data_IF_608713255809
#
_entry.id   IF_608713255809
#
_cell.length_a   1.000
_cell.length_b   1.000
_cell.length_c   1.000
_cell.angle_alpha   90.00
_cell.angle_beta   90.00
_cell.angle_gamma   90.00
#
_symmetry.space_group_name_H-M   'P 1'
#
loop_
_entity.id
_entity.type
_entity.pdbx_description
1 polymer ?
#
# COMPACT_ATOMS: atom_id res chain seq x y z
N UNK A 1 -6.14 9.38 -10.24
CA UNK A 1 -7.48 9.23 -10.57
C UNK A 1 -8.06 9.55 -9.04
N UNK A 2 -8.95 10.26 -8.83
CA UNK A 2 -9.49 10.22 -7.06
C UNK A 2 -11.09 9.97 -7.18
N UNK A 3 -11.56 8.53 -6.60
CA UNK A 3 -12.53 8.24 -5.95
C UNK A 3 -13.77 8.69 -5.73
N UNK A 4 -12.96 9.78 -4.41
CA UNK A 4 -13.90 10.38 -3.36
C UNK A 4 -13.85 11.77 -4.61
N UNK A 5 -13.82 12.40 -5.83
CA UNK A 5 -14.30 13.12 -6.29
C UNK A 5 -15.20 12.05 -7.37
N UNK A 6 -15.34 11.78 -7.69
CA UNK A 6 -16.52 10.69 -8.39
C UNK A 6 -17.30 9.96 -7.77
N UNK A 7 -17.38 9.79 -6.24
CA UNK A 7 -18.60 9.89 -5.47
C UNK A 7 -19.10 11.07 -4.95
N UNK A 8 -18.56 12.55 -4.97
CA UNK A 8 -19.03 13.33 -4.91
C UNK A 8 -19.91 13.98 -6.06
N UNK A 9 -19.48 13.66 -7.20
CA UNK A 9 -20.27 13.78 -8.47
C UNK A 9 -21.48 12.94 -8.57
N UNK A 10 -21.38 11.34 -7.82
CA UNK A 10 -22.53 10.90 -8.15
C UNK A 10 -23.40 11.01 -6.46
N UNK A 11 -23.40 12.00 -5.60
CA UNK A 11 -24.45 12.36 -4.82
C UNK A 11 -23.59 11.71 -3.59
N UNK A 12 -22.55 11.22 -3.66
CA UNK A 12 -22.06 10.39 -2.57
C UNK A 12 -20.80 10.99 -1.73
N UNK A 13 -21.32 11.09 -0.19
CA UNK A 13 -20.26 11.52 0.82
C UNK A 13 -18.90 11.09 0.06
N UNK A 14 -17.68 11.84 -0.40
CA UNK A 14 -16.29 11.23 -0.65
C UNK A 14 -15.04 11.59 0.24
N UNK A 15 -14.47 10.88 0.58
CA UNK A 15 -13.44 11.60 1.54
C UNK A 15 -11.72 10.79 1.36
N UNK A 16 -11.11 11.74 1.23
CA UNK A 16 -9.95 11.36 0.69
C UNK A 16 -8.68 11.78 1.55
N UNK A 17 -7.93 10.50 1.33
CA UNK A 17 -6.63 10.07 2.93
C UNK A 17 -5.50 9.82 1.60
N UNK A 18 -4.08 10.92 1.71
CA UNK A 18 -3.16 10.46 0.76
C UNK A 18 -2.01 10.39 1.92
N UNK A 19 -2.11 10.82 3.52
CA UNK A 19 -1.07 10.39 4.84
C UNK A 19 -1.73 9.39 5.48
N UNK A 20 -0.59 8.50 6.12
CA UNK A 20 -1.14 7.79 7.32
C UNK A 20 -1.90 8.32 8.25
N UNK A 21 -1.50 9.39 8.90
CA UNK A 21 -1.98 10.20 9.23
C UNK A 21 -3.82 10.32 9.48
N UNK A 22 -4.19 10.89 8.05
CA UNK A 22 -5.36 10.96 7.75
C UNK A 22 -6.26 9.77 7.76
N UNK A 23 -5.78 8.44 7.55
CA UNK A 23 -6.71 7.64 7.83
C UNK A 23 -7.50 7.25 9.24
N UNK A 24 -7.16 7.73 10.31
CA UNK A 24 -8.42 7.59 11.49
C UNK A 24 -9.06 8.84 11.40
N UNK A 25 -8.95 10.23 10.85
CA UNK A 25 -9.86 10.79 10.52
C UNK A 25 -10.77 11.23 9.53
N UNK A 26 -10.47 10.40 8.22
CA UNK A 26 -10.98 10.15 7.06
C UNK A 26 -12.67 8.76 7.44
N UNK A 27 -11.87 7.72 8.31
CA UNK A 27 -12.93 6.88 8.56
C UNK A 27 -13.97 7.63 9.35
N UNK A 28 -13.26 8.45 10.47
CA UNK A 28 -14.10 9.08 11.66
C UNK A 28 -15.85 9.35 11.28
N UNK A 29 -14.68 10.74 9.75
CA UNK A 29 -15.50 11.53 9.13
C UNK A 29 -16.82 10.53 8.27
N UNK A 30 -16.46 9.60 7.88
CA UNK A 30 -17.40 8.94 6.92
C UNK A 30 -18.31 7.88 7.51
N UNK A 31 -17.68 7.64 8.80
CA UNK A 31 -18.82 6.90 9.48
C UNK A 31 -19.60 7.50 10.56
N UNK A 32 -19.50 9.06 10.61
CA UNK A 32 -20.35 10.03 11.38
C UNK A 32 -21.58 10.47 10.26
N UNK A 33 -21.06 10.35 9.04
CA UNK A 33 -21.59 11.04 7.87
C UNK A 33 -23.31 10.16 8.12
N UNK A 34 -24.19 10.75 7.85
CA UNK A 34 -25.28 9.96 7.70
C UNK A 34 -25.94 9.90 6.51
N UNK A 35 -25.74 8.45 5.85
CA UNK A 35 -26.07 8.20 4.24
C UNK A 35 -24.50 7.07 3.74
N UNK A 36 -25.00 7.17 2.41
CA UNK A 36 -23.51 6.54 1.89
C UNK A 36 -22.81 7.97 2.00
N UNK A 37 -21.13 6.85 1.97
CA UNK A 37 -20.27 7.40 2.27
C UNK A 37 -19.03 6.25 1.39
N UNK A 38 -18.01 7.40 1.07
CA UNK A 38 -16.75 6.50 0.18
C UNK A 38 -15.43 7.12 0.76
N UNK A 39 -14.37 6.15 1.03
CA UNK A 39 -13.28 6.83 1.98
C UNK A 39 -12.19 6.29 0.40
N UNK A 40 -11.67 6.93 -0.29
CA UNK A 40 -10.16 7.10 -1.21
C UNK A 40 -9.22 7.01 -0.23
N UNK A 41 -8.75 6.11 0.18
CA UNK A 41 -6.67 6.11 0.95
C UNK A 41 -6.03 5.71 -0.49
N UNK A 42 -5.40 6.67 -0.59
CA UNK A 42 -3.75 6.28 -1.32
C UNK A 42 -2.54 5.41 -0.48
N UNK A 43 -2.48 4.15 -1.08
CA UNK A 43 -1.40 3.85 -0.77
C UNK A 43 -0.54 3.09 -1.47
N UNK A 44 0.36 3.06 -0.68
CA UNK A 44 1.95 2.72 -1.25
C UNK A 44 1.86 1.45 -2.07
N UNK A 45 2.16 1.53 -3.69
CA UNK A 45 2.16 0.87 -4.59
C UNK A 45 2.95 -0.22 -4.65
N UNK A 46 4.20 -0.26 -4.20
CA UNK A 46 5.24 -0.98 -3.69
C UNK A 46 5.16 -1.70 -2.55
N UNK A 47 3.79 -1.36 -1.53
CA UNK A 47 4.01 -1.90 -0.29
C UNK A 47 3.43 -3.96 -0.64
N UNK A 48 4.61 -4.48 -0.08
CA UNK A 48 4.75 -5.94 0.05
C UNK A 48 3.69 -7.02 1.48
N UNK A 49 2.93 -7.58 0.94
CA UNK A 49 2.58 -8.18 1.55
C UNK A 49 3.31 -9.34 1.93
N UNK A 50 3.90 -9.25 3.74
CA UNK A 50 4.92 -10.33 4.04
C UNK A 50 3.61 -10.99 5.15
N UNK A 51 4.11 -11.98 4.50
CA UNK A 51 3.19 -13.67 5.51
C UNK A 51 3.58 -13.42 7.20
N UNK A 52 3.10 -13.86 8.39
CA UNK A 52 3.61 -13.98 9.57
C UNK A 52 4.23 -14.64 9.55
N UNK A 53 4.39 -16.35 8.34
CA UNK A 53 5.08 -16.91 8.60
C UNK A 53 5.24 -16.95 7.12
N UNK A 54 6.92 -17.02 6.62
CA UNK A 54 7.49 -17.57 5.35
C UNK A 54 8.25 -18.37 5.60
N UNK A 55 7.45 -19.07 4.35
CA UNK A 55 8.45 -20.66 3.97
C UNK A 55 9.51 -20.44 2.99
N UNK A 56 10.91 -20.93 2.80
CA UNK A 56 11.93 -21.00 2.00
C UNK A 56 11.38 -21.19 1.06
N UNK A 57 10.26 -21.67 0.40
CA UNK A 57 9.77 -21.70 -0.78
C UNK A 57 9.03 -20.72 -1.59
N UNK A 58 8.27 -19.86 -0.99
CA UNK A 58 7.71 -18.51 -0.81
C UNK A 58 9.13 -17.26 -1.33
N UNK A 59 10.51 -17.87 -0.38
CA UNK A 59 11.11 -16.66 -0.29
C UNK A 59 12.28 -16.83 -1.90
N UNK A 60 12.03 -18.36 -1.83
CA UNK A 60 13.13 -18.76 -3.46
C UNK A 60 12.26 -18.33 -4.37
N UNK A 61 10.43 -18.41 -4.62
CA UNK A 61 9.90 -18.03 -5.70
C UNK A 61 10.00 -16.27 -5.68
N UNK A 62 10.10 -15.91 -4.79
CA UNK A 62 9.84 -14.44 -4.17
C UNK A 62 11.31 -13.94 -5.14
N UNK A 63 12.25 -14.49 -5.17
CA UNK A 63 13.70 -14.07 -5.42
C UNK A 63 13.40 -14.65 -6.98
N UNK A 64 13.13 -15.21 -7.38
CA UNK A 64 12.97 -15.92 -8.74
C UNK A 64 12.41 -14.69 -9.53
N UNK A 65 11.52 -14.05 -9.25
CA UNK A 65 9.93 -13.44 -9.62
C UNK A 65 10.83 -12.07 -9.68
N UNK A 66 11.50 -11.58 -8.46
CA UNK A 66 12.56 -10.33 -8.50
C UNK A 66 13.89 -10.64 -9.27
N UNK A 67 14.45 -11.18 -10.10
CA UNK A 67 15.65 -11.69 -11.16
C UNK A 67 14.99 -11.24 -12.43
N UNK A 68 13.59 -11.42 -12.44
CA UNK A 68 12.44 -11.59 -13.75
C UNK A 68 12.68 -10.03 -13.91
N UNK A 69 12.32 -9.66 -13.16
CA UNK A 69 11.88 -7.87 -13.08
C UNK A 69 13.22 -7.55 -13.08
N UNK A 70 13.82 -7.34 -12.66
CA UNK A 70 15.65 -7.02 -13.23
C UNK A 70 16.01 -6.52 -14.55
N UNK A 71 15.77 -8.20 -15.22
CA UNK A 71 16.20 -8.67 -16.18
C UNK A 71 15.46 -8.19 -17.10
N UNK A 72 14.42 -7.84 -17.06
CA UNK A 72 13.51 -7.50 -17.94
C UNK A 72 13.76 -5.51 -17.97
N UNK A 73 14.11 -4.78 -17.77
CA UNK A 73 14.56 -3.56 -17.21
C UNK A 73 13.95 -2.92 -16.11
N UNK A 74 13.36 -3.41 -15.15
CA UNK A 74 12.91 -3.02 -13.98
C UNK A 74 13.49 -2.82 -12.85
N UNK A 75 14.97 -2.64 -12.65
CA UNK A 75 15.82 -2.25 -11.53
C UNK A 75 15.34 -1.28 -10.98
N UNK A 76 14.34 0.09 -11.46
CA UNK A 76 14.49 0.76 -10.72
C UNK A 76 12.93 0.60 -9.77
N UNK A 77 12.35 0.21 -10.57
CA UNK A 77 10.95 -0.18 -9.56
C UNK A 77 11.66 -1.63 -8.80
N UNK A 78 12.48 -2.43 -8.76
CA UNK A 78 12.65 -3.15 -7.71
C UNK A 78 13.17 -2.48 -6.44
N UNK A 79 14.41 -1.56 -6.84
CA UNK A 79 14.78 -0.64 -5.98
C UNK A 79 13.49 0.48 -5.09
N UNK A 80 12.47 0.71 -5.46
CA UNK A 80 11.35 1.55 -5.34
C UNK A 80 10.44 0.73 -3.93
N UNK A 81 10.32 -0.70 -4.22
CA UNK A 81 10.09 -1.80 -3.71
C UNK A 81 10.68 -2.10 -2.60
N UNK A 82 12.46 -2.60 -2.68
CA UNK A 82 12.57 -2.48 -1.77
C UNK A 82 13.14 -1.41 -0.73
N UNK A 83 12.91 -0.75 -0.95
CA UNK A 83 13.01 1.10 -0.19
C UNK A 83 11.70 0.98 0.80
N UNK A 84 10.29 0.97 -0.15
CA UNK A 84 9.36 0.93 0.57
C UNK A 84 8.60 0.13 1.55
N UNK A 85 9.51 -0.75 1.72
CA UNK A 85 9.42 -1.94 2.52
C UNK A 85 10.37 -2.37 3.47
N UNK A 86 12.04 -1.74 3.74
CA UNK A 86 12.67 -2.17 4.14
C UNK A 86 11.95 -1.85 5.78
N UNK A 87 11.59 -0.90 6.07
CA UNK A 87 10.62 -0.88 7.70
C UNK A 87 9.80 -1.85 7.88
N UNK A 88 9.09 -2.87 6.73
CA UNK A 88 8.20 -3.86 7.06
C UNK A 88 8.49 -5.10 7.05
N UNK A 89 10.21 -5.44 7.01
CA UNK A 89 10.85 -6.43 6.91
C UNK A 89 11.27 -7.58 8.14
N UNK A 90 10.52 -8.21 8.96
CA UNK A 90 11.27 -8.56 10.13
C UNK A 90 12.84 -8.73 10.47
N UNK A 91 13.59 -8.24 11.42
CA UNK A 91 15.17 -8.33 11.47
C UNK A 91 15.83 -6.81 10.55
N UNK A 92 15.57 -5.84 10.06
CA UNK A 92 15.63 -4.84 9.08
C UNK A 92 15.83 -4.07 10.03
N UNK A 93 15.38 -4.22 11.39
CA UNK A 93 15.92 -3.28 12.46
C UNK A 93 17.01 -3.87 13.76
N UNK A 94 17.35 -4.58 13.26
CA UNK A 94 18.72 -5.43 14.20
C UNK A 94 19.94 -4.47 13.85
N UNK A 95 19.90 -3.76 12.85
CA UNK A 95 21.48 -2.39 12.70
C UNK A 95 21.51 -1.76 12.90
N UNK A 96 21.45 -1.53 14.33
CA UNK A 96 21.55 -0.15 15.18
C UNK A 96 22.21 -0.91 16.73
#
# INVERSE_FOLDING_TARGET
MSYAAIAEAAGIYGVRGEQPKDVRAALQSALDHPGPALVDLVTDPNALSIPPHVSGAQVKGFALAAMKVVLSGGVGRMLKMARSNLRNIPGAVLVR
#
